data_IF_646636373064
#
_entry.id   IF_646636373064
#
_cell.length_a   1.000
_cell.length_b   1.000
_cell.length_c   1.000
_cell.angle_alpha   90.00
_cell.angle_beta   90.00
_cell.angle_gamma   90.00
#
_symmetry.space_group_name_H-M   'P 1'
#
loop_
_entity.id
_entity.type
_entity.pdbx_description
1 polymer ?
#
# COMPACT_ATOMS: atom_id res chain seq x y z
N UNK A 1 -20.52 -50.68 -11.27
CA UNK A 1 -20.37 -49.37 -10.35
C UNK A 1 -19.13 -49.05 -9.86
N UNK A 2 -18.73 -48.01 -10.36
CA UNK A 2 -17.56 -47.22 -9.83
C UNK A 2 -17.88 -46.22 -9.02
N UNK A 3 -17.53 -46.08 -7.44
CA UNK A 3 -17.99 -44.99 -6.83
C UNK A 3 -16.97 -44.12 -6.58
N UNK A 4 -17.48 -42.84 -7.24
CA UNK A 4 -16.33 -41.67 -7.52
C UNK A 4 -16.18 -41.28 -6.12
N UNK A 5 -14.60 -41.44 -5.56
CA UNK A 5 -14.08 -40.86 -4.43
C UNK A 5 -14.16 -39.30 -4.58
N UNK A 6 -14.91 -39.30 -3.55
CA UNK A 6 -15.43 -37.45 -3.54
C UNK A 6 -14.97 -37.17 -2.46
N UNK A 7 -12.71 -37.10 -2.71
CA UNK A 7 -12.14 -36.19 -1.77
C UNK A 7 -12.36 -34.93 -1.77
N UNK A 8 -13.31 -34.11 -0.92
CA UNK A 8 -12.57 -32.92 -0.48
C UNK A 8 -11.66 -32.06 -0.88
N UNK A 9 -11.75 -31.95 -2.28
CA UNK A 9 -10.94 -30.44 -2.71
C UNK A 9 -11.46 -29.05 -1.88
N UNK A 10 -10.94 -28.81 -0.87
CA UNK A 10 -11.36 -27.50 -0.05
C UNK A 10 -10.80 -26.94 -1.09
N UNK A 11 -11.57 -26.45 -2.10
CA UNK A 11 -10.89 -25.43 -3.59
C UNK A 11 -10.51 -24.23 -2.45
N UNK A 12 -9.15 -23.81 -2.17
CA UNK A 12 -8.85 -22.72 -1.04
C UNK A 12 -9.30 -21.41 -2.29
N UNK A 13 -10.37 -20.60 -1.67
CA UNK A 13 -10.49 -19.19 -2.84
C UNK A 13 -9.33 -18.91 -2.93
N UNK A 14 -9.36 -18.14 -3.78
CA UNK A 14 -8.26 -17.14 -4.49
C UNK A 14 -8.39 -16.01 -3.43
N UNK A 15 -7.36 -15.40 -3.25
CA UNK A 15 -7.66 -13.98 -1.84
C UNK A 15 -6.23 -13.19 -2.39
N UNK A 16 -6.63 -12.36 -2.75
CA UNK A 16 -5.42 -10.88 -3.34
C UNK A 16 -5.06 -10.42 -1.78
N UNK A 17 -4.11 -9.83 -1.47
CA UNK A 17 -3.38 -9.21 -0.31
C UNK A 17 -3.80 -7.86 -0.37
N UNK A 18 -3.99 -7.56 0.65
CA UNK A 18 -5.61 -6.16 0.91
C UNK A 18 -4.23 -5.72 1.64
N UNK A 19 -3.30 -4.19 0.96
CA UNK A 19 -2.82 -3.01 0.98
C UNK A 19 -3.50 -1.63 1.20
N UNK A 20 -2.45 -0.72 1.79
CA UNK A 20 -2.82 0.08 2.05
C UNK A 20 -1.58 1.06 1.66
N UNK A 21 -2.09 2.50 1.22
CA UNK A 21 -0.85 3.09 0.64
C UNK A 21 -1.48 4.79 0.99
N UNK A 22 -0.17 5.88 1.24
CA UNK A 22 -0.20 6.86 1.77
C UNK A 22 0.05 8.11 0.57
N UNK A 23 -1.05 8.81 -0.39
CA UNK A 23 -0.30 9.58 -1.32
C UNK A 23 -0.59 11.09 -0.67
N UNK A 24 0.86 11.35 0.02
CA UNK A 24 1.34 12.36 0.61
C UNK A 24 1.90 13.30 -0.37
N UNK A 25 1.06 14.83 -0.41
CA UNK A 25 1.19 15.86 -0.97
C UNK A 25 1.58 16.87 -0.06
N UNK A 26 2.95 17.88 -0.26
CA UNK A 26 2.87 18.82 0.04
C UNK A 26 2.52 20.29 -0.25
N UNK A 27 2.47 21.62 -0.27
CA UNK A 27 1.57 22.34 -0.97
C UNK A 27 2.64 23.22 -1.86
N UNK A 28 3.84 22.77 -2.09
CA UNK A 28 4.69 23.01 -2.88
C UNK A 28 4.31 22.25 -4.37
N UNK A 29 3.92 21.20 -4.41
CA UNK A 29 3.42 20.55 -5.04
C UNK A 29 4.49 19.04 -5.43
N UNK A 30 4.79 18.68 -4.21
CA UNK A 30 5.96 17.74 -3.96
C UNK A 30 5.17 16.83 -3.21
N UNK A 31 5.15 15.35 -3.76
CA UNK A 31 5.16 14.00 -3.51
C UNK A 31 5.87 13.64 -2.47
N UNK A 32 5.66 12.72 -0.96
CA UNK A 32 6.67 12.02 -0.26
C UNK A 32 6.88 10.53 -0.73
N UNK A 33 7.38 9.75 -1.52
CA UNK A 33 7.85 8.65 -1.55
C UNK A 33 9.20 8.35 -0.18
N UNK A 34 9.09 6.25 -0.65
CA UNK A 34 10.26 5.89 0.33
C UNK A 34 10.65 5.24 -1.24
N UNK A 35 12.24 5.17 -0.96
CA UNK A 35 13.59 4.37 -0.97
C UNK A 35 13.32 2.63 -0.20
N UNK A 36 13.30 1.98 -0.99
CA UNK A 36 13.53 0.70 -0.03
C UNK A 36 14.23 -0.18 -0.92
N UNK A 37 14.59 -1.25 0.25
CA UNK A 37 15.74 -2.34 -0.62
C UNK A 37 14.55 -3.18 -0.66
N UNK A 38 14.70 -3.76 -1.86
CA UNK A 38 13.91 -5.07 -2.77
C UNK A 38 14.98 -6.04 -2.74
N UNK A 39 14.87 -7.05 -3.46
CA UNK A 39 15.31 -8.24 -4.08
C UNK A 39 16.25 -7.70 -5.31
N UNK A 40 15.15 -7.08 -6.40
CA UNK A 40 15.31 -6.44 -7.51
C UNK A 40 16.36 -5.53 -7.71
N UNK A 41 16.93 -4.85 -6.03
CA UNK A 41 17.68 -3.60 -6.00
C UNK A 41 17.07 -2.78 -5.32
N UNK A 42 17.31 -1.67 -5.23
CA UNK A 42 16.59 -0.03 -4.48
C UNK A 42 15.23 0.40 -5.58
N UNK A 43 13.99 0.51 -4.79
CA UNK A 43 13.33 0.57 -5.78
C UNK A 43 12.37 2.14 -4.58
N UNK A 44 11.70 2.63 -5.85
CA UNK A 44 10.50 3.74 -5.06
C UNK A 44 9.16 3.44 -4.93
N UNK A 45 8.42 3.47 -3.88
CA UNK A 45 7.17 3.39 -2.90
C UNK A 45 6.70 4.77 -2.79
N UNK A 46 5.61 4.76 -2.62
CA UNK A 46 4.45 5.50 -1.85
C UNK A 46 4.83 4.25 -0.50
N UNK A 47 4.42 5.28 0.33
CA UNK A 47 4.46 5.09 1.91
C UNK A 47 2.89 3.73 1.69
N UNK A 48 3.37 2.81 2.19
CA UNK A 48 2.41 1.75 2.06
C UNK A 48 3.10 0.18 2.35
N UNK A 49 1.95 -0.67 3.01
CA UNK A 49 1.99 -1.95 3.59
C UNK A 49 0.51 -2.73 3.35
N UNK A 50 0.95 -4.03 3.87
CA UNK A 50 -0.28 -5.15 4.35
C UNK A 50 -1.13 -4.28 5.55
N UNK A 51 -2.58 -4.51 5.06
CA UNK A 51 -3.22 -4.13 6.11
C UNK A 51 -3.11 -5.17 7.48
N UNK A 52 -3.38 -5.07 8.70
CA UNK A 52 -3.03 -5.67 9.64
C UNK A 52 -4.47 -6.21 9.95
N UNK A 53 -4.57 -7.29 10.49
CA UNK A 53 -5.74 -8.06 11.14
C UNK A 53 -5.77 -6.89 12.66
N UNK A 54 -7.31 -6.61 12.67
CA UNK A 54 -7.76 -5.73 13.69
C UNK A 54 -7.93 -4.16 13.74
N UNK A 55 -7.05 -3.71 12.23
CA UNK A 55 -7.44 -2.78 12.09
C UNK A 55 -8.13 -1.99 10.62
N UNK A 56 -8.82 -0.62 10.43
CA UNK A 56 -9.18 -0.33 9.34
C UNK A 56 -8.60 0.30 7.83
N UNK A 57 -8.47 0.14 6.84
CA UNK A 57 -7.37 0.17 6.15
C UNK A 57 -7.20 2.56 6.12
N UNK A 58 -7.91 3.27 6.91
CA UNK A 58 -7.62 4.70 7.55
C UNK A 58 -6.31 4.40 8.41
N UNK A 59 -6.23 3.45 8.90
CA UNK A 59 -5.69 3.43 10.32
C UNK A 59 -4.17 2.62 9.75
N UNK A 60 -4.50 1.71 8.90
CA UNK A 60 -3.45 0.83 8.70
C UNK A 60 -2.39 2.15 7.75
N UNK A 61 -3.43 2.64 6.45
CA UNK A 61 -2.49 3.47 5.80
C UNK A 61 -1.30 4.83 6.77
N UNK A 62 -2.16 5.77 8.13
CA UNK A 62 -1.86 6.30 9.28
C UNK A 62 -0.48 5.38 9.61
N UNK A 63 -0.37 4.49 9.70
CA UNK A 63 0.47 3.41 10.81
C UNK A 63 1.58 3.19 9.98
N UNK A 64 1.09 2.82 8.43
CA UNK A 64 2.46 2.64 7.44
C UNK A 64 3.13 4.32 6.94
N UNK A 65 2.39 5.32 6.71
CA UNK A 65 3.15 6.56 6.34
C UNK A 65 4.13 6.88 8.03
N UNK A 66 3.81 6.43 9.04
CA UNK A 66 4.27 6.65 10.03
C UNK A 66 5.71 5.49 10.51
N UNK A 67 5.53 4.79 10.08
CA UNK A 67 6.62 3.63 10.18
C UNK A 67 7.58 3.94 8.94
N UNK A 68 7.08 4.53 7.92
CA UNK A 68 7.99 4.57 6.37
C UNK A 68 8.70 5.60 6.22
N UNK A 69 8.36 6.84 7.31
CA UNK A 69 8.51 8.13 6.96
C UNK A 69 8.52 8.96 8.09
N UNK A 70 8.70 8.77 9.10
CA UNK A 70 8.02 9.10 10.58
C UNK A 70 7.60 10.45 10.51
N UNK A 71 7.06 10.74 9.55
CA UNK A 71 5.67 11.38 9.62
C UNK A 71 4.19 10.86 9.89
N UNK A 72 3.73 12.01 10.82
CA UNK A 72 2.58 11.94 11.51
C UNK A 72 1.69 12.17 9.92
N UNK A 73 0.37 11.41 9.61
CA UNK A 73 -0.91 11.06 8.66
C UNK A 73 -2.19 10.78 8.74
N UNK A 74 -2.88 12.05 8.23
CA UNK A 74 -4.61 11.56 8.99
C UNK A 74 -4.96 11.45 7.26
N UNK A 75 -5.72 10.30 6.65
CA UNK A 75 -6.06 10.15 5.63
C UNK A 75 -7.34 10.67 5.80
N UNK A 76 -8.02 12.10 5.08
CA UNK A 76 -8.90 13.05 4.90
C UNK A 76 -9.91 12.40 3.56
N UNK A 77 -9.25 11.91 2.31
CA UNK A 77 -10.11 11.26 1.62
C UNK A 77 -9.40 10.01 0.67
N UNK A 78 -10.20 9.44 -0.09
CA UNK A 78 -10.14 8.32 -0.77
C UNK A 78 -9.56 8.59 -2.20
N UNK A 79 -8.32 8.07 -2.71
CA UNK A 79 -7.83 8.62 -3.84
C UNK A 79 -8.56 7.45 -4.97
N UNK A 80 -8.10 6.26 -4.48
CA UNK A 80 -8.84 5.21 -5.46
C UNK A 80 -8.23 3.80 -4.43
N UNK A 81 -9.62 3.01 -5.21
CA UNK A 81 -9.15 1.67 -4.97
C UNK A 81 -8.58 0.75 -5.89
N UNK A 82 -7.39 -0.03 -6.18
CA UNK A 82 -6.42 -0.59 -7.06
C UNK A 82 -6.39 -1.70 -7.00
N UNK A 83 -6.71 -2.68 -8.56
CA UNK A 83 -6.47 -4.05 -8.19
C UNK A 83 -4.88 -3.94 -9.35
N UNK A 84 -4.18 -4.62 -9.13
CA UNK A 84 -2.80 -5.00 -9.98
C UNK A 84 -2.06 -6.10 -9.21
N UNK A 85 -1.87 -6.44 -10.41
CA UNK A 85 -1.30 -8.32 -10.53
C UNK A 85 0.04 -8.03 -11.11
N UNK A 86 0.81 -9.03 -10.34
CA UNK A 86 2.59 -8.80 -10.49
C UNK A 86 2.93 -10.02 -10.05
N UNK A 87 3.96 -10.37 -11.56
CA UNK A 87 5.04 -11.32 -11.00
C UNK A 87 6.09 -10.94 -10.38
N UNK A 88 6.60 -11.54 -9.17
CA UNK A 88 7.55 -11.14 -8.47
C UNK A 88 8.36 -12.10 -8.39
N UNK A 89 10.09 -12.23 -8.84
CA UNK A 89 11.15 -12.68 -9.17
C UNK A 89 11.48 -13.36 -7.62
N UNK A 90 11.36 -14.77 -7.38
CA UNK A 90 11.74 -15.41 -6.34
C UNK A 90 13.01 -15.94 -6.57
N UNK A 91 14.22 -15.63 -5.56
CA UNK A 91 15.35 -16.59 -5.85
C UNK A 91 15.25 -17.71 -5.57
N UNK A 92 15.77 -18.68 -6.53
CA UNK A 92 15.59 -20.25 -6.18
C UNK A 92 14.06 -20.85 -5.82
N UNK A 93 13.10 -20.10 -6.56
CA UNK A 93 11.75 -20.95 -6.46
C UNK A 93 10.99 -20.15 -7.78
N UNK A 94 9.81 -20.66 -8.47
CA UNK A 94 8.99 -20.11 -9.37
C UNK A 94 9.10 -18.80 -9.07
N UNK A 95 8.90 -17.47 -10.04
CA UNK A 95 7.96 -16.31 -9.73
C UNK A 95 6.65 -16.23 -8.76
N UNK A 96 6.39 -16.03 -7.72
CA UNK A 96 5.26 -15.57 -7.22
C UNK A 96 4.41 -14.30 -8.24
N UNK A 97 3.35 -14.88 -8.04
CA UNK A 97 2.01 -14.42 -8.99
C UNK A 97 1.42 -13.79 -7.32
N UNK A 98 1.31 -12.38 -7.64
CA UNK A 98 0.87 -11.47 -6.92
C UNK A 98 -0.37 -10.95 -6.84
N UNK A 99 -1.58 -10.59 -6.32
CA UNK A 99 -2.49 -9.67 -6.58
C UNK A 99 -2.81 -8.87 -5.26
N UNK A 100 -2.73 -7.85 -5.83
CA UNK A 100 -3.04 -6.49 -4.35
C UNK A 100 -4.45 -5.84 -4.90
N UNK A 101 -5.04 -5.94 -3.75
CA UNK A 101 -6.53 -5.15 -3.83
C UNK A 101 -5.61 -3.78 -2.79
N UNK A 102 -5.22 -2.34 -3.56
CA UNK A 102 -5.19 -1.13 -2.62
C UNK A 102 -5.60 -0.18 -2.44
N UNK A 103 -6.20 0.27 -1.19
CA UNK A 103 -6.57 1.27 -0.63
C UNK A 103 -5.62 2.59 -0.52
N UNK A 104 -5.86 3.56 -1.26
CA UNK A 104 -4.97 4.69 -1.40
C UNK A 104 -5.46 6.16 -0.57
N UNK A 105 -4.96 6.59 0.15
CA UNK A 105 -5.93 7.51 0.83
C UNK A 105 -4.64 8.95 0.39
N UNK A 106 -5.03 9.95 0.48
CA UNK A 106 -4.87 11.53 0.57
C UNK A 106 -5.21 11.83 1.89
N UNK A 107 -4.46 12.69 2.43
CA UNK A 107 -4.99 13.57 3.87
C UNK A 107 -3.64 14.72 4.35
N UNK A 108 -3.62 15.00 5.69
CA UNK A 108 -2.99 16.26 6.07
C UNK A 108 -1.38 15.34 6.49
N UNK A 109 -0.34 16.03 5.91
CA UNK A 109 0.80 15.10 6.63
C UNK A 109 1.57 15.84 7.50
N UNK A 110 1.51 15.96 8.53
CA UNK A 110 1.68 16.17 10.07
C UNK A 110 3.09 16.21 10.27
N UNK A 111 3.57 16.68 11.89
CA UNK A 111 4.81 16.53 11.87
C UNK A 111 5.74 15.67 12.23
N UNK A 112 7.43 15.85 11.35
CA UNK A 112 8.23 14.95 11.32
C UNK A 112 8.46 14.48 12.53
N UNK A 113 8.87 12.93 13.24
CA UNK A 113 9.38 12.40 14.21
C UNK A 113 10.61 11.97 13.93
N UNK A 114 12.26 13.05 14.32
CA UNK A 114 13.44 12.93 14.04
C UNK A 114 13.84 11.87 14.57
N UNK A 115 13.52 11.06 15.74
CA UNK A 115 13.90 9.72 16.59
C UNK A 115 13.21 8.62 15.96
N UNK A 116 12.38 8.83 15.73
CA UNK A 116 11.93 7.45 14.83
C UNK A 116 12.38 6.92 14.19
N UNK A 117 12.89 5.68 14.56
CA UNK A 117 13.83 4.57 13.70
C UNK A 117 12.42 4.11 12.09
N UNK A 118 12.92 4.56 11.09
CA UNK A 118 11.97 3.69 10.08
C UNK A 118 12.17 2.46 9.92
N UNK A 119 11.23 1.74 9.24
CA UNK A 119 10.82 0.37 9.15
C UNK A 119 11.94 -0.18 8.24
N UNK A 120 12.37 -1.60 8.91
CA UNK A 120 13.37 -2.71 8.18
C UNK A 120 12.85 -2.65 6.88
N UNK A 121 13.72 -2.48 6.11
CA UNK A 121 14.09 -2.07 4.00
C UNK A 121 13.77 -0.87 3.66
N UNK A 122 13.49 0.28 4.67
CA UNK A 122 13.27 1.43 4.18
C UNK A 122 14.79 2.07 3.97
N UNK A 123 14.87 3.20 3.27
CA UNK A 123 16.53 3.57 3.45
C UNK A 123 15.96 4.82 3.48
N UNK A 124 15.34 5.81 3.23
CA UNK A 124 14.76 7.22 3.48
C UNK A 124 13.33 7.49 2.67
N UNK A 125 12.72 8.23 3.54
CA UNK A 125 11.60 9.15 2.85
C UNK A 125 12.20 10.41 1.78
N UNK A 126 11.98 10.51 0.81
CA UNK A 126 12.25 11.73 -0.35
C UNK A 126 10.96 12.37 -0.60
N UNK A 127 10.81 13.60 -1.13
CA UNK A 127 10.23 14.66 -1.51
C UNK A 127 10.57 15.04 -2.78
N UNK A 128 9.69 14.36 -3.98
CA UNK A 128 10.04 14.42 -5.11
C UNK A 128 8.59 15.35 -5.70
N UNK A 129 9.29 16.07 -7.45
CA UNK A 129 8.10 16.54 -7.83
C UNK A 129 7.50 15.37 -9.02
N UNK A 130 6.76 15.83 -9.44
CA UNK A 130 5.72 14.93 -10.36
C UNK A 130 6.05 14.61 -11.29
N UNK A 131 7.18 15.67 -12.17
CA UNK A 131 8.13 15.01 -13.38
C UNK A 131 9.22 14.19 -13.20
N UNK A 132 9.71 14.52 -11.92
CA UNK A 132 10.78 13.71 -11.24
C UNK A 132 10.25 12.40 -10.89
N UNK A 133 9.14 12.17 -10.05
CA UNK A 133 9.01 10.51 -10.10
C UNK A 133 8.20 10.49 -11.87
N UNK A 134 7.93 10.84 -12.19
CA UNK A 134 7.16 10.28 -13.86
C UNK A 134 8.76 9.85 -14.14
N UNK A 135 9.81 10.37 -14.65
CA UNK A 135 11.22 10.19 -15.04
C UNK A 135 11.79 8.59 -14.45
N UNK A 136 11.34 8.78 -12.71
CA UNK A 136 11.78 7.59 -12.37
C UNK A 136 10.64 6.40 -12.43
N UNK A 137 10.13 5.87 -13.33
CA UNK A 137 9.16 5.00 -13.39
C UNK A 137 9.65 4.00 -13.29
N UNK A 138 10.41 3.35 -14.28
CA UNK A 138 11.50 2.14 -13.98
C UNK A 138 12.19 1.46 -12.68
N UNK A 139 12.45 2.47 -11.45
CA UNK A 139 12.76 2.05 -10.22
C UNK A 139 11.01 1.99 -9.61
N UNK A 140 9.79 1.93 -9.82
CA UNK A 140 8.92 1.82 -8.97
C UNK A 140 8.48 0.63 -8.28
N UNK A 141 8.17 0.28 -7.14
CA UNK A 141 8.06 -0.89 -7.13
C UNK A 141 6.74 -1.36 -7.82
N UNK A 142 6.17 -0.76 -8.57
CA UNK A 142 5.08 -1.12 -8.95
C UNK A 142 4.17 0.07 -9.80
N UNK A 143 3.35 -0.10 -10.83
CA UNK A 143 2.50 0.84 -11.93
C UNK A 143 2.04 1.90 -11.00
N UNK A 144 1.23 1.18 -9.92
CA UNK A 144 0.33 1.77 -9.07
C UNK A 144 0.98 2.92 -8.38
N UNK A 145 2.34 3.02 -8.41
CA UNK A 145 2.84 4.33 -7.46
C UNK A 145 2.67 5.83 -8.28
N UNK A 146 2.94 5.22 -9.68
CA UNK A 146 2.71 6.79 -10.51
C UNK A 146 1.30 6.84 -10.25
N UNK A 147 0.47 5.89 -11.14
CA UNK A 147 -0.82 5.64 -10.97
C UNK A 147 -1.88 6.60 -10.20
N UNK A 148 -1.28 6.35 -9.16
CA UNK A 148 -2.27 7.16 -7.54
C UNK A 148 -1.90 8.53 -7.60
N UNK A 149 -0.92 8.71 -7.67
CA UNK A 149 -0.33 10.39 -8.20
C UNK A 149 -0.71 10.81 -9.34
N UNK A 150 -1.01 10.37 -9.95
CA UNK A 150 -2.02 11.04 -10.90
C UNK A 150 -3.30 11.21 -11.22
N UNK A 151 -3.93 10.25 -10.48
CA UNK A 151 -5.11 10.41 -10.10
C UNK A 151 -5.14 10.93 -8.78
N UNK A 152 -4.42 11.49 -8.16
CA UNK A 152 -4.49 12.79 -6.85
C UNK A 152 -4.32 13.71 -7.92
N UNK A 153 -3.40 14.07 -8.67
CA UNK A 153 -3.19 15.40 -9.12
C UNK A 153 -4.67 15.54 -9.95
N UNK A 154 -5.36 14.91 -10.70
CA UNK A 154 -6.18 14.88 -11.54
C UNK A 154 -7.29 15.22 -10.39
N UNK A 155 -7.51 15.04 -9.06
CA UNK A 155 -8.41 16.25 -8.31
C UNK A 155 -9.27 14.30 -7.55
N UNK A 156 -8.97 13.47 -8.19
CA UNK A 156 -9.98 12.30 -7.29
C UNK A 156 -9.64 12.28 -5.90
N UNK A 157 -10.75 12.84 -5.15
CA UNK A 157 -11.41 12.60 -3.49
C UNK A 157 -12.46 11.96 -3.38
N UNK A 158 -12.57 10.80 -3.00
CA UNK A 158 -13.99 10.02 -2.53
C UNK A 158 -13.83 10.26 -0.89
N UNK A 159 -15.01 10.07 -0.07
CA UNK A 159 -15.28 10.14 1.03
C UNK A 159 -15.11 9.42 1.52
N UNK A 160 -14.25 9.50 2.70
CA UNK A 160 -13.54 7.91 4.04
C UNK A 160 -14.85 6.77 3.64
N UNK A 161 -16.04 7.22 4.14
CA UNK A 161 -17.35 6.32 4.04
C UNK A 161 -17.48 5.56 3.54
N UNK A 162 -16.85 5.47 2.00
CA UNK A 162 -17.16 4.57 0.98
C UNK A 162 -16.20 3.65 1.49
N UNK A 163 -15.49 3.35 2.53
CA UNK A 163 -14.95 1.89 2.69
C UNK A 163 -15.70 2.20 4.23
N UNK A 164 -16.48 1.48 4.71
CA UNK A 164 -16.83 1.58 5.72
C UNK A 164 -15.99 -0.21 6.59
N UNK A 165 -15.78 0.10 7.54
CA UNK A 165 -15.06 -0.98 8.78
C UNK A 165 -16.53 -1.24 9.88
N UNK A 166 -16.42 -2.82 9.27
CA UNK A 166 -17.43 -2.94 10.34
C UNK A 166 -16.97 -3.51 11.67
N UNK A 167 -17.58 -3.01 13.09
CA UNK A 167 -16.95 -3.14 14.21
C UNK A 167 -16.67 -4.96 14.55
N UNK A 168 -17.04 -5.50 14.31
CA UNK A 168 -16.28 -7.21 14.06
C UNK A 168 -14.90 -6.83 13.61
N UNK A 169 -14.39 -6.49 12.87
CA UNK A 169 -13.44 -6.04 12.85
C UNK A 169 -12.20 -5.63 13.90
N UNK A 170 -12.65 -4.99 15.01
CA UNK A 170 -11.92 -5.27 16.34
C UNK A 170 -12.08 -6.09 17.68
N UNK A 171 -12.99 -7.22 16.57
CA UNK A 171 -13.54 -7.99 18.05
C UNK A 171 -12.89 -9.09 17.71
N UNK A 172 -12.02 -9.86 19.29
CA UNK A 172 -11.28 -10.78 19.23
C UNK A 172 -11.65 -11.80 18.69
N UNK A 173 -10.72 -12.68 17.33
CA UNK A 173 -11.51 -14.14 17.51
C UNK A 173 -11.52 -14.82 18.57
N UNK A 174 -13.15 -15.50 18.72
CA UNK A 174 -13.43 -16.40 19.46
C UNK A 174 -12.35 -17.75 19.10
N UNK A 175 -11.47 -18.16 20.08
CA UNK A 175 -10.31 -18.84 20.19
C UNK A 175 -10.83 -20.23 20.58
#
# INVERSE_FOLDING_TARGET
TKRRDNRDMSRQRWKPSATVAAIMARDDGRYLLVEEHTPEGVRLNNPAGHLDPGESPEAGCAREALEETAHQFTPTALVGIYLARFQRPRAGSKDEDVTYLRFAYTGDVGALDPKRKLDRGIIRAVWMTPDEIEATQALHRSPLVWQSIQDHMAGKRYDLGLVTTHPSVWTPSAT
#
